data_IF_856278169746
#
_entry.id   IF_856278169746
#
_cell.length_a   1.000
_cell.length_b   1.000
_cell.length_c   1.000
_cell.angle_alpha   90.00
_cell.angle_beta   90.00
_cell.angle_gamma   90.00
#
_symmetry.space_group_name_H-M   'P 1'
#
loop_
_entity.id
_entity.type
_entity.pdbx_description
1 polymer ?
#
# COMPACT_ATOMS: atom_id res chain seq x y z
N UNK A 1 -18.94 -4.53 -12.62
CA UNK A 1 -18.55 -3.69 -11.20
C UNK A 1 -17.00 -4.05 -11.67
N UNK A 2 -16.66 -2.70 -11.64
CA UNK A 2 -15.15 -2.47 -12.00
C UNK A 2 -14.76 -1.70 -10.44
N UNK A 3 -13.65 -1.29 -10.12
CA UNK A 3 -13.25 -0.22 -9.42
C UNK A 3 -14.34 1.19 -9.47
N UNK A 4 -13.78 1.47 -10.35
CA UNK A 4 -14.77 3.00 -10.45
C UNK A 4 -16.23 2.44 -10.42
N UNK A 5 -16.95 1.89 -10.89
CA UNK A 5 -18.56 1.47 -10.50
C UNK A 5 -18.32 1.50 -8.89
N UNK A 6 -17.40 1.07 -7.43
CA UNK A 6 -17.77 0.73 -6.57
C UNK A 6 -17.50 1.65 -5.82
N UNK A 7 -16.09 2.75 -6.23
CA UNK A 7 -16.16 4.05 -5.97
C UNK A 7 -17.03 5.07 -6.00
N UNK A 8 -18.19 5.06 -7.06
CA UNK A 8 -19.41 5.85 -6.91
C UNK A 8 -20.30 5.30 -5.79
N UNK A 9 -20.40 3.90 -5.92
CA UNK A 9 -21.38 3.89 -4.99
C UNK A 9 -20.90 3.78 -3.65
N UNK A 10 -19.73 3.92 -3.46
CA UNK A 10 -19.22 3.95 -2.16
C UNK A 10 -19.31 5.13 -1.60
N UNK A 11 -19.38 6.69 -2.85
CA UNK A 11 -19.02 7.97 -2.96
C UNK A 11 -20.88 7.94 -2.46
N UNK A 12 -21.84 7.48 -2.97
CA UNK A 12 -23.36 7.74 -2.78
C UNK A 12 -23.73 7.14 -1.54
N UNK A 13 -23.07 5.63 -1.09
CA UNK A 13 -23.44 5.22 0.54
C UNK A 13 -22.79 6.44 1.43
N UNK A 14 -21.36 6.78 1.17
CA UNK A 14 -21.39 7.58 2.52
C UNK A 14 -21.39 9.00 2.19
N UNK A 15 -22.46 9.61 1.13
CA UNK A 15 -22.62 11.16 1.00
C UNK A 15 -21.53 12.12 0.88
N UNK A 16 -20.69 11.58 -0.13
CA UNK A 16 -19.41 12.15 -0.49
C UNK A 16 -19.30 12.61 -1.48
N UNK A 17 -19.24 13.52 -2.10
CA UNK A 17 -19.18 14.74 -3.20
C UNK A 17 -17.66 14.67 -3.74
N UNK A 18 -16.58 13.70 -4.47
CA UNK A 18 -15.62 14.39 -5.00
C UNK A 18 -15.13 13.43 -6.05
N UNK A 19 -14.13 14.34 -6.77
CA UNK A 19 -13.67 13.93 -7.93
C UNK A 19 -12.08 13.24 -7.67
N UNK A 20 -12.22 12.26 -7.31
CA UNK A 20 -10.77 10.86 -6.59
C UNK A 20 -10.21 10.90 -8.22
N UNK A 21 -8.83 11.41 -8.20
CA UNK A 21 -7.83 10.56 -8.74
C UNK A 21 -7.61 9.31 -8.62
N UNK A 22 -8.01 8.45 -9.08
CA UNK A 22 -7.45 6.89 -8.25
C UNK A 22 -5.65 6.28 -8.61
N UNK A 23 -5.71 6.55 -9.46
CA UNK A 23 -3.99 6.25 -10.03
C UNK A 23 -3.11 6.85 -9.17
N UNK A 24 -3.77 8.55 -8.46
CA UNK A 24 -2.91 9.53 -7.95
C UNK A 24 -2.73 8.55 -5.94
N UNK A 25 -3.73 7.90 -5.31
CA UNK A 25 -4.21 7.62 -4.48
C UNK A 25 -3.66 5.89 -4.01
N UNK A 26 -3.45 4.97 -5.70
CA UNK A 26 -3.17 3.96 -5.13
C UNK A 26 -1.50 3.63 -5.86
N UNK A 27 -0.98 5.05 -6.16
CA UNK A 27 0.44 5.35 -6.51
C UNK A 27 0.47 5.61 -4.98
N UNK A 28 0.09 6.28 -4.42
CA UNK A 28 0.81 6.99 -2.84
C UNK A 28 0.70 5.90 -2.00
N UNK A 29 -0.40 4.29 -2.08
CA UNK A 29 -0.34 4.00 -1.01
C UNK A 29 0.90 2.75 -1.53
N UNK A 30 1.19 2.48 -2.72
CA UNK A 30 2.64 1.80 -3.49
C UNK A 30 3.74 2.41 -2.81
N UNK A 31 3.63 3.35 -2.80
CA UNK A 31 4.93 4.36 -2.47
C UNK A 31 5.29 3.91 -0.65
N UNK A 32 4.25 4.31 0.26
CA UNK A 32 4.39 4.37 1.66
C UNK A 32 4.41 2.41 1.73
N UNK A 33 3.77 1.53 1.14
CA UNK A 33 4.04 0.41 1.31
C UNK A 33 5.59 -0.09 1.21
N UNK A 34 5.67 0.16 0.30
CA UNK A 34 7.21 -0.25 -0.15
C UNK A 34 7.93 0.29 0.92
N UNK A 35 8.13 1.69 1.13
CA UNK A 35 9.49 2.47 1.81
C UNK A 35 9.40 2.42 3.23
N UNK A 36 8.10 2.10 3.96
CA UNK A 36 7.65 2.46 4.84
C UNK A 36 7.24 1.02 5.90
N UNK A 37 6.33 0.13 5.80
CA UNK A 37 6.10 -0.99 5.76
C UNK A 37 4.76 -1.04 4.79
N UNK A 38 3.68 -2.33 5.09
CA UNK A 38 2.89 -2.76 4.04
C UNK A 38 1.70 -2.18 4.71
N UNK A 39 1.70 -2.10 6.63
CA UNK A 39 -0.08 -1.44 6.82
C UNK A 39 0.69 0.09 6.51
N UNK A 40 1.30 0.70 5.84
CA UNK A 40 1.54 2.19 5.47
C UNK A 40 0.43 2.29 4.84
N UNK A 41 0.12 1.26 3.39
CA UNK A 41 -0.81 1.87 2.61
C UNK A 41 -2.02 2.67 2.61
N UNK A 42 -2.75 1.61 3.67
CA UNK A 42 -4.34 1.79 4.04
C UNK A 42 -4.01 3.36 5.36
N UNK A 43 -3.31 3.46 5.91
CA UNK A 43 -2.89 4.30 7.06
C UNK A 43 -2.43 6.02 6.17
N UNK A 44 -1.47 5.40 5.31
CA UNK A 44 -1.12 6.90 4.25
C UNK A 44 -2.41 7.42 3.42
N UNK A 45 -3.61 6.51 2.75
CA UNK A 45 -4.51 7.14 2.15
C UNK A 45 -5.60 7.90 2.92
N UNK A 46 -5.99 6.98 3.93
CA UNK A 46 -6.62 7.68 5.25
C UNK A 46 -6.45 8.93 5.63
N UNK A 47 -5.32 9.45 5.80
CA UNK A 47 -4.73 10.56 6.39
C UNK A 47 -4.65 11.67 4.94
N UNK A 48 -4.22 11.18 3.73
CA UNK A 48 -4.42 12.24 3.20
C UNK A 48 -5.90 12.30 2.50
N UNK A 49 -6.55 11.61 2.68
CA UNK A 49 -8.03 12.45 2.47
C UNK A 49 -8.68 12.99 3.59
N UNK A 50 -8.12 13.01 5.13
CA UNK A 50 -8.65 13.63 6.09
C UNK A 50 -8.03 14.95 6.14
N UNK A 51 -6.58 14.82 5.34
CA UNK A 51 -6.14 16.13 5.45
C UNK A 51 -6.82 17.19 4.19
N UNK A 52 -7.02 16.00 3.05
CA UNK A 52 -7.89 17.11 1.87
C UNK A 52 -8.77 17.60 2.36
N UNK A 53 -9.75 16.34 3.12
CA UNK A 53 -10.78 17.16 4.20
C UNK A 53 -10.91 18.21 4.91
N UNK A 54 -9.89 18.07 5.44
CA UNK A 54 -9.80 19.54 6.71
C UNK A 54 -9.55 20.65 6.31
N UNK A 55 -8.68 20.51 5.05
CA UNK A 55 -8.18 21.94 4.58
C UNK A 55 -8.58 22.26 3.44
N UNK A 56 -10.18 21.92 3.18
CA UNK A 56 -11.23 22.22 2.04
C UNK A 56 -10.40 22.29 0.83
N UNK A 57 -9.34 20.80 0.40
CA UNK A 57 -8.82 20.91 -0.71
C UNK A 57 -9.04 20.58 -1.88
N UNK A 58 -8.72 21.39 -3.17
CA UNK A 58 -9.22 21.19 -4.21
C UNK A 58 -7.92 19.87 -4.93
N UNK A 59 -8.21 19.48 -6.36
CA UNK A 59 -7.23 18.71 -6.77
C UNK A 59 -5.72 19.13 -6.61
N UNK A 60 -5.12 19.97 -6.73
CA UNK A 60 -3.74 20.73 -7.11
C UNK A 60 -3.40 20.45 -5.66
N UNK A 61 -4.21 20.92 -4.71
CA UNK A 61 -3.41 20.31 -3.42
C UNK A 61 -3.14 19.52 -2.83
N UNK A 62 -4.68 18.33 -3.17
CA UNK A 62 -4.22 17.11 -3.11
C UNK A 62 -2.99 16.63 -3.45
N UNK A 63 -2.95 16.65 -4.51
CA UNK A 63 -1.75 16.09 -5.55
C UNK A 63 -0.49 16.79 -4.64
N UNK A 64 -0.44 18.12 -4.21
CA UNK A 64 0.76 18.16 -3.15
C UNK A 64 0.91 17.68 -1.95
N UNK A 65 -0.06 17.42 -1.23
CA UNK A 65 -0.15 16.55 -0.08
C UNK A 65 0.32 15.47 0.11
N UNK A 66 -0.27 14.67 -1.51
CA UNK A 66 -0.04 13.50 -1.82
C UNK A 66 1.95 13.34 -2.28
N UNK A 67 2.33 14.69 -3.11
CA UNK A 67 3.99 14.58 -3.02
C UNK A 67 4.31 14.71 -1.85
N UNK A 68 3.97 15.41 -0.74
CA UNK A 68 4.43 15.59 0.29
C UNK A 68 4.54 14.39 1.16
N UNK A 69 3.76 13.71 0.94
CA UNK A 69 3.60 12.21 1.79
C UNK A 69 4.36 11.20 0.67
N UNK A 70 4.88 11.22 -0.15
CA UNK A 70 5.42 10.14 -1.03
C UNK A 70 6.60 10.49 -0.90
N UNK A 71 7.43 11.35 -1.02
CA UNK A 71 8.58 12.40 -0.53
C UNK A 71 8.83 12.12 0.86
N UNK A 72 8.10 12.05 2.28
CA UNK A 72 8.23 11.13 3.80
C UNK A 72 8.57 9.74 3.41
N UNK A 73 7.68 9.24 2.87
CA UNK A 73 7.82 7.47 2.35
C UNK A 73 9.48 7.20 1.92
N UNK A 74 9.47 8.26 0.70
CA UNK A 74 10.80 7.65 0.62
C UNK A 74 12.05 7.96 1.07
N UNK A 75 12.30 8.88 1.99
CA UNK A 75 12.95 9.31 3.07
C UNK A 75 12.91 8.90 4.23
N UNK A 76 12.28 7.81 4.36
CA UNK A 76 12.19 6.85 5.67
C UNK A 76 13.13 6.09 5.36
N UNK A 77 14.20 6.37 6.90
CA UNK A 77 14.96 5.17 6.87
C UNK A 77 14.23 3.97 7.92
N UNK A 78 14.02 3.00 7.11
CA UNK A 78 13.95 1.89 8.04
C UNK A 78 14.55 1.35 8.62
N UNK A 79 14.78 0.80 9.69
CA UNK A 79 15.68 0.05 10.99
C UNK A 79 16.31 -1.19 10.22
N UNK A 80 17.48 -1.41 9.79
CA UNK A 80 17.79 -2.71 9.41
C UNK A 80 17.23 -4.06 9.89
N UNK A 81 16.38 -3.93 11.19
CA UNK A 81 16.04 -4.73 11.86
C UNK A 81 15.16 -5.03 12.41
N UNK A 82 14.02 -3.88 11.64
CA UNK A 82 12.68 -4.13 11.52
C UNK A 82 11.94 -5.25 11.04
N UNK A 83 11.37 -5.86 12.19
CA UNK A 83 10.54 -7.31 11.72
C UNK A 83 9.98 -6.93 10.62
N UNK A 84 10.47 -8.13 9.48
CA UNK A 84 8.88 -8.24 8.94
C UNK A 84 8.12 -8.28 8.99
N UNK A 85 6.75 -8.04 8.81
CA UNK A 85 5.74 -8.22 9.05
C UNK A 85 4.62 -9.67 8.29
N UNK A 86 5.90 -9.80 7.72
CA UNK A 86 5.60 -11.18 7.07
C UNK A 86 6.09 -12.24 7.20
N UNK A 87 7.48 -12.09 7.33
CA UNK A 87 8.30 -13.02 8.36
C UNK A 87 7.39 -13.95 9.68
N UNK A 88 6.43 -14.88 8.83
CA UNK A 88 6.22 -15.91 9.44
C UNK A 88 7.90 -16.60 10.14
N UNK A 89 7.79 -17.22 11.15
CA UNK A 89 8.82 -18.06 11.88
C UNK A 89 8.37 -19.29 11.49
N UNK A 90 7.65 -19.50 10.48
CA UNK A 90 6.92 -21.19 10.28
C UNK A 90 8.35 -22.13 10.24
N UNK A 91 8.18 -22.83 11.52
CA UNK A 91 9.31 -23.76 11.21
C UNK A 91 9.46 -24.88 10.16
N UNK A 92 10.76 -24.49 9.24
CA UNK A 92 10.74 -24.91 7.98
C UNK A 92 10.89 -26.12 7.79
N UNK A 93 9.20 -27.21 7.81
CA UNK A 93 9.65 -28.85 7.83
C UNK A 93 11.28 -28.91 7.36
N UNK A 94 11.04 -29.93 7.83
CA UNK A 94 12.22 -30.75 7.64
C UNK A 94 12.41 -31.86 6.71
N UNK A 95 12.83 -31.39 5.65
CA UNK A 95 12.59 -31.82 4.14
C UNK A 95 13.52 -32.95 3.64
N UNK A 96 14.38 -33.42 4.65
CA UNK A 96 15.67 -34.85 4.45
C UNK A 96 15.10 -35.86 4.14
N UNK A 97 13.43 -36.04 4.42
CA UNK A 97 12.39 -37.07 4.18
C UNK A 97 11.91 -37.15 2.47
N UNK A 98 12.24 -35.97 2.08
CA UNK A 98 11.86 -35.92 0.35
C UNK A 98 13.08 -36.57 -0.42
N UNK A 99 12.50 -37.06 -0.99
CA UNK A 99 13.38 -37.78 -2.55
C UNK A 99 13.57 -37.49 -2.93
N UNK A 100 15.01 -36.40 -3.25
CA UNK A 100 15.28 -35.62 -4.52
C UNK A 100 15.40 -36.59 -5.88
N UNK A 101 15.30 -37.73 -5.43
CA UNK A 101 16.39 -38.60 -6.63
C UNK A 101 16.03 -38.52 -8.33
N UNK A 102 14.66 -37.64 -7.83
CA UNK A 102 13.93 -37.04 -9.54
C UNK A 102 14.55 -35.86 -10.26
N UNK A 103 15.25 -35.26 -9.03
CA UNK A 103 15.34 -34.08 -9.28
C UNK A 103 16.83 -34.11 -10.47
N UNK A 104 17.52 -34.81 -10.67
CA UNK A 104 18.55 -34.90 -11.50
C UNK A 104 18.35 -34.59 -12.87
N UNK A 105 18.46 -33.37 -13.46
CA UNK A 105 18.25 -33.53 -14.89
C UNK A 105 19.41 -34.54 -15.35
N UNK A 106 18.59 -35.22 -16.71
CA UNK A 106 19.57 -36.12 -17.34
C UNK A 106 20.12 -34.78 -18.30
N UNK A 107 21.28 -34.82 -18.22
CA UNK A 107 22.43 -34.97 -19.03
C UNK A 107 21.86 -35.49 -20.41
#
# INVERSE_FOLDING_TARGET
MNLHDWIDELCDTLDVEIELDEGLVLDLARVAAHNVQRPAAPITTFLLGYAAATHSAGPARIEQLASAASALADRWERPADAPDPTDVDDDIPDDSGVDHTGDLLED
#
